data_IF_058592442973
#
_entry.id   IF_058592442973
#
_cell.length_a   1.000
_cell.length_b   1.000
_cell.length_c   1.000
_cell.angle_alpha   90.00
_cell.angle_beta   90.00
_cell.angle_gamma   90.00
#
_symmetry.space_group_name_H-M   'P 1'
#
loop_
_entity.id
_entity.type
_entity.pdbx_description
1 polymer ?
#
# COMPACT_ATOMS: atom_id res chain seq x y z
N UNK A 1 -14.77 15.34 -3.94
CA UNK A 1 -13.69 14.85 -3.95
C UNK A 1 -14.52 13.10 -3.52
N UNK A 2 -14.04 12.84 -4.88
CA UNK A 2 -14.00 11.04 -4.41
C UNK A 2 -13.42 10.32 -4.04
N UNK A 3 -13.61 9.39 -2.74
CA UNK A 3 -12.22 9.28 -2.26
C UNK A 3 -11.49 8.33 -3.41
N UNK A 4 -10.19 7.91 -3.26
CA UNK A 4 -9.24 7.34 -4.43
C UNK A 4 -9.59 6.12 -3.68
N UNK A 5 -9.90 5.16 -4.86
CA UNK A 5 -10.46 3.58 -4.64
C UNK A 5 -9.75 2.53 -3.31
N UNK A 6 -8.40 3.33 -3.50
CA UNK A 6 -7.28 2.43 -2.70
C UNK A 6 -7.81 2.44 -1.16
N UNK A 7 -8.54 3.79 -0.57
CA UNK A 7 -8.87 3.67 0.81
C UNK A 7 -9.21 2.34 1.39
N UNK A 8 -10.20 1.39 0.51
CA UNK A 8 -11.16 0.50 0.76
C UNK A 8 -10.39 -0.46 0.83
N UNK A 9 -9.09 -1.62 0.64
CA UNK A 9 -8.46 -2.67 0.14
C UNK A 9 -7.22 -2.40 1.20
N UNK A 10 -6.54 -1.15 1.44
CA UNK A 10 -5.46 -0.87 2.03
C UNK A 10 -5.13 -1.54 3.16
N UNK A 11 -6.56 -1.95 4.39
CA UNK A 11 -6.38 -2.48 5.57
C UNK A 11 -5.66 -3.95 5.44
N UNK A 12 -6.40 -4.71 4.16
CA UNK A 12 -6.21 -5.95 3.91
C UNK A 12 -4.79 -6.39 3.48
N UNK A 13 -4.09 -5.59 2.47
CA UNK A 13 -2.97 -5.59 2.24
C UNK A 13 -1.68 -5.76 3.41
N UNK A 14 -1.58 -4.54 4.70
CA UNK A 14 -0.81 -4.57 5.75
C UNK A 14 -0.69 -5.66 6.42
N UNK A 15 -1.79 -6.80 5.92
CA UNK A 15 -1.83 -7.86 6.81
C UNK A 15 -0.80 -8.97 6.13
N UNK A 16 -0.44 -8.70 4.91
CA UNK A 16 0.24 -9.52 4.14
C UNK A 16 1.75 -9.55 3.97
N UNK A 17 2.36 -10.97 3.75
CA UNK A 17 3.98 -10.83 3.76
C UNK A 17 4.72 -9.82 3.58
N UNK A 18 4.42 -8.97 2.25
CA UNK A 18 4.96 -8.25 0.79
C UNK A 18 5.45 -7.28 2.56
N UNK A 19 4.52 -7.12 3.32
CA UNK A 19 4.25 -5.61 4.21
C UNK A 19 5.41 -5.59 5.08
N UNK A 20 6.06 -7.05 5.71
CA UNK A 20 6.84 -6.83 6.63
C UNK A 20 8.00 -7.17 5.99
N UNK A 21 8.15 -7.25 4.56
CA UNK A 21 9.29 -7.13 3.84
C UNK A 21 9.94 -5.48 3.62
N UNK A 22 8.71 -5.16 3.17
CA UNK A 22 9.17 -3.32 2.95
C UNK A 22 9.67 -2.69 4.67
N UNK A 23 8.81 -3.28 5.66
CA UNK A 23 8.93 -3.00 7.50
C UNK A 23 10.31 -2.83 7.68
N UNK A 24 11.29 -4.33 7.23
CA UNK A 24 13.10 -4.58 7.50
C UNK A 24 13.43 -3.14 7.09
N UNK A 25 13.20 -2.31 5.86
CA UNK A 25 13.73 -1.47 5.39
C UNK A 25 13.62 -0.11 5.88
N UNK A 26 12.19 -0.09 6.44
CA UNK A 26 12.19 1.04 7.43
C UNK A 26 12.69 1.12 8.58
N UNK A 27 12.77 -0.44 9.09
CA UNK A 27 13.54 -0.28 10.48
C UNK A 27 14.89 -0.79 10.45
N UNK A 28 15.50 -0.73 10.01
CA UNK A 28 16.93 -0.75 9.50
C UNK A 28 18.25 0.27 10.31
N UNK A 29 18.83 -0.73 11.61
CA UNK A 29 19.54 0.47 12.55
C UNK A 29 20.72 0.78 11.17
N UNK A 30 20.27 2.23 11.91
CA UNK A 30 21.57 3.20 11.02
C UNK A 30 22.34 3.92 11.95
N UNK A 31 22.78 3.53 13.76
CA UNK A 31 23.25 3.73 14.28
C UNK A 31 25.02 3.47 14.12
N UNK A 32 25.37 2.96 13.60
CA UNK A 32 26.90 2.24 13.34
C UNK A 32 27.06 3.06 12.15
N UNK A 33 26.19 3.65 11.00
CA UNK A 33 26.36 3.88 9.87
C UNK A 33 27.15 5.12 9.33
N UNK A 34 28.08 4.47 9.14
CA UNK A 34 29.51 6.47 9.01
C UNK A 34 29.97 6.41 8.05
N UNK A 35 29.37 5.51 6.56
CA UNK A 35 29.72 5.50 5.51
C UNK A 35 29.80 7.09 4.65
N UNK A 36 31.02 7.28 3.97
CA UNK A 36 31.05 8.44 3.02
C UNK A 36 30.30 8.58 1.76
N UNK A 37 29.43 7.38 1.75
CA UNK A 37 28.70 7.57 0.64
C UNK A 37 27.65 8.66 0.83
N UNK A 38 27.15 9.14 2.08
CA UNK A 38 26.04 10.22 1.90
C UNK A 38 27.05 11.43 2.31
N UNK A 39 28.01 11.40 2.92
CA UNK A 39 28.59 12.92 2.85
C UNK A 39 28.87 14.37 1.96
N UNK A 40 28.76 13.63 0.41
CA UNK A 40 28.12 14.56 -0.53
C UNK A 40 26.73 14.41 -1.38
N UNK A 41 25.76 14.08 -0.80
CA UNK A 41 24.56 14.29 -0.90
C UNK A 41 23.82 15.27 -1.45
N UNK A 42 24.15 16.64 -0.89
CA UNK A 42 23.88 18.12 -1.67
C UNK A 42 23.23 18.46 -0.39
N UNK A 43 22.17 17.49 0.14
CA UNK A 43 21.55 18.19 1.56
C UNK A 43 21.68 18.55 2.87
N UNK A 44 21.27 19.47 3.68
CA UNK A 44 21.72 19.96 4.97
C UNK A 44 20.11 19.23 5.75
N UNK A 45 19.61 18.86 4.81
CA UNK A 45 18.30 18.66 5.69
C UNK A 45 18.50 17.16 6.65
N UNK A 46 18.18 16.84 7.72
CA UNK A 46 18.47 15.49 9.00
C UNK A 46 17.92 14.53 8.14
N UNK A 47 16.45 14.83 7.46
CA UNK A 47 15.64 13.77 6.89
C UNK A 47 16.60 12.67 5.69
N UNK A 48 17.10 13.94 4.68
CA UNK A 48 17.57 13.30 3.28
C UNK A 48 19.10 12.46 3.91
N UNK A 49 19.74 12.96 4.91
CA UNK A 49 20.74 12.27 5.43
C UNK A 49 20.33 10.83 6.19
N UNK A 50 19.40 10.41 6.79
CA UNK A 50 19.05 10.02 7.64
C UNK A 50 18.14 8.92 6.65
N UNK A 51 17.95 9.63 5.59
CA UNK A 51 17.16 8.28 4.57
C UNK A 51 17.97 7.44 3.77
N UNK A 52 19.55 8.33 3.56
CA UNK A 52 20.63 8.12 2.78
C UNK A 52 21.24 7.24 3.39
N UNK A 53 21.68 6.89 4.88
CA UNK A 53 22.19 5.95 5.67
C UNK A 53 21.31 5.00 5.38
N UNK A 54 20.14 4.64 5.76
CA UNK A 54 19.05 3.56 5.50
C UNK A 54 18.88 3.29 4.30
N UNK A 55 19.52 3.70 2.88
CA UNK A 55 19.55 3.28 1.47
C UNK A 55 20.95 2.59 1.62
N UNK A 56 21.87 3.03 2.23
CA UNK A 56 23.51 2.29 2.31
C UNK A 56 23.86 1.13 3.41
N UNK A 57 22.92 1.51 4.28
CA UNK A 57 22.45 0.08 5.64
C UNK A 57 21.62 -0.48 4.77
N UNK A 58 20.76 -0.93 4.00
CA UNK A 58 20.25 -2.09 3.42
C UNK A 58 20.39 -2.68 2.37
N UNK A 59 21.14 -2.03 1.65
CA UNK A 59 22.37 -2.44 0.87
C UNK A 59 23.11 -3.50 0.86
N UNK A 60 23.99 -2.39 2.26
CA UNK A 60 24.98 -3.50 3.01
C UNK A 60 24.31 -4.91 3.34
N UNK A 61 23.23 -4.80 3.97
CA UNK A 61 22.77 -6.27 5.11
C UNK A 61 22.60 -6.97 3.37
N UNK A 62 21.76 -6.51 2.13
CA UNK A 62 21.86 -7.26 1.24
C UNK A 62 22.93 -7.98 0.49
N UNK A 63 23.70 -6.98 0.74
CA UNK A 63 25.25 -7.53 0.18
C UNK A 63 25.83 -8.74 0.52
N UNK A 64 25.39 -8.90 2.34
CA UNK A 64 25.26 -10.34 3.08
C UNK A 64 24.80 -11.10 2.72
N UNK A 65 23.35 -11.27 1.76
CA UNK A 65 22.90 -12.45 1.69
C UNK A 65 23.62 -12.81 0.01
N UNK A 66 24.62 -12.54 -0.09
CA UNK A 66 25.17 -12.96 -1.46
C UNK A 66 25.31 -14.43 -1.97
N UNK A 67 25.13 -15.28 -0.63
CA UNK A 67 24.79 -16.98 -1.56
C UNK A 67 23.55 -17.19 -0.76
N UNK A 68 22.26 -16.43 -0.89
CA UNK A 68 20.75 -16.77 -0.61
C UNK A 68 20.14 -16.62 -2.15
N UNK A 69 19.59 -17.68 -2.61
CA UNK A 69 18.88 -17.75 -3.99
C UNK A 69 17.44 -16.81 -3.56
N UNK A 70 17.47 -16.08 -2.39
CA UNK A 70 16.17 -15.03 -2.27
C UNK A 70 16.88 -13.71 -2.79
N UNK A 71 17.93 -13.44 -3.00
CA UNK A 71 18.32 -12.39 -2.85
C UNK A 71 17.99 -11.76 -3.81
N UNK A 72 18.14 -12.13 -5.04
CA UNK A 72 17.05 -11.47 -6.03
C UNK A 72 15.89 -10.50 -5.98
N UNK A 73 14.99 -11.43 -5.39
CA UNK A 73 13.48 -10.91 -4.90
C UNK A 73 13.77 -10.18 -3.76
N UNK A 74 14.52 -9.87 -2.71
CA UNK A 74 14.85 -9.33 -1.75
C UNK A 74 15.37 -7.67 -2.60
N UNK A 75 16.47 -7.82 -3.42
CA UNK A 75 16.49 -6.80 -4.33
C UNK A 75 15.20 -5.74 -5.10
N UNK A 76 14.41 -6.59 -5.12
CA UNK A 76 13.16 -6.15 -5.64
C UNK A 76 12.01 -5.33 -4.87
N UNK A 77 11.52 -5.73 -3.55
CA UNK A 77 11.61 -5.19 -2.73
C UNK A 77 12.13 -4.51 -1.81
N UNK A 78 13.50 -4.12 -2.12
CA UNK A 78 14.44 -2.78 -2.18
C UNK A 78 14.18 -1.71 -3.28
N UNK A 79 13.95 -1.93 -4.72
CA UNK A 79 13.60 -1.23 -5.70
C UNK A 79 12.43 -0.71 -4.95
N UNK A 80 11.47 -0.88 -5.04
CA UNK A 80 9.86 -1.01 -4.65
C UNK A 80 9.63 0.01 -3.69
N UNK A 81 10.50 -0.06 -2.30
CA UNK A 81 10.80 0.75 -1.35
C UNK A 81 11.74 2.19 -1.62
N UNK A 82 12.65 1.75 -2.33
CA UNK A 82 13.68 3.02 -2.86
C UNK A 82 12.45 3.84 -3.39
N UNK A 83 11.73 3.34 -4.53
CA UNK A 83 10.72 4.20 -5.64
C UNK A 83 9.89 4.91 -4.56
N UNK A 84 8.87 4.45 -3.81
CA UNK A 84 7.95 4.28 -3.33
C UNK A 84 8.55 5.55 -2.35
N UNK A 85 9.74 5.55 -1.38
CA UNK A 85 10.52 6.60 -0.88
C UNK A 85 11.12 8.35 -1.27
N UNK A 86 11.54 7.66 -2.67
CA UNK A 86 11.47 8.84 -3.56
C UNK A 86 10.69 9.36 -3.93
N UNK A 87 9.87 8.57 -4.26
CA UNK A 87 8.40 9.25 -4.78
C UNK A 87 7.57 10.23 -4.03
N UNK A 88 7.66 9.97 -2.46
CA UNK A 88 6.80 10.64 -1.01
C UNK A 88 7.41 11.56 -0.55
N UNK A 89 9.08 12.15 -1.27
CA UNK A 89 9.83 12.74 -0.70
C UNK A 89 10.46 14.14 -1.67
N UNK A 90 10.29 13.25 -2.78
CA UNK A 90 10.95 14.14 -3.98
C UNK A 90 10.19 14.47 -5.15
N UNK A 91 8.94 14.20 -5.04
CA UNK A 91 8.02 14.27 -6.54
C UNK A 91 6.58 14.97 -5.49
N UNK A 92 5.85 15.82 -6.68
CA UNK A 92 4.50 16.35 -6.32
C UNK A 92 3.80 15.91 -7.36
N UNK A 93 3.01 14.70 -6.85
CA UNK A 93 2.50 14.16 -7.76
C UNK A 93 3.40 13.38 -8.92
N UNK A 94 3.16 13.25 -10.22
CA UNK A 94 4.31 12.76 -10.87
C UNK A 94 5.32 13.75 -11.56
N UNK A 95 4.99 15.57 -10.91
CA UNK A 95 6.14 16.13 -11.24
C UNK A 95 7.54 16.26 -10.19
N UNK A 96 8.42 16.56 -10.98
CA UNK A 96 9.84 16.90 -9.81
C UNK A 96 9.67 17.76 -8.61
N UNK A 97 9.75 17.38 -7.58
CA UNK A 97 10.12 18.47 -6.46
C UNK A 97 11.42 19.28 -6.43
N UNK A 98 11.01 20.37 -5.55
CA UNK A 98 12.31 21.44 -5.53
C UNK A 98 13.44 20.74 -4.69
N UNK A 99 13.50 19.32 -4.00
CA UNK A 99 14.32 18.91 -3.68
C UNK A 99 15.03 17.50 -5.09
N UNK A 100 15.02 17.63 -5.89
CA UNK A 100 15.10 16.19 -6.78
C UNK A 100 16.26 16.41 -6.79
N UNK A 101 17.21 17.27 -7.21
CA UNK A 101 18.79 17.14 -7.13
C UNK A 101 19.20 16.25 -6.16
N UNK A 102 18.70 16.26 -4.68
CA UNK A 102 19.11 15.36 -3.62
C UNK A 102 18.61 13.58 -4.19
N UNK A 103 17.43 13.22 -4.66
CA UNK A 103 17.30 12.15 -4.85
C UNK A 103 17.56 12.01 -6.34
N UNK A 104 18.42 12.85 -6.83
CA UNK A 104 19.12 12.06 -8.52
C UNK A 104 20.97 11.99 -7.56
N UNK A 105 21.26 12.43 -6.12
CA UNK A 105 22.47 12.06 -5.78
C UNK A 105 22.21 10.16 -5.09
N UNK A 106 20.72 10.39 -4.64
CA UNK A 106 20.36 9.17 -3.51
C UNK A 106 20.86 8.01 -5.07
N UNK A 107 19.81 8.31 -6.47
CA UNK A 107 20.11 7.13 -7.39
C UNK A 107 21.74 6.98 -7.83
N UNK A 108 22.45 7.83 -7.71
CA UNK A 108 23.83 7.98 -7.86
C UNK A 108 24.36 6.71 -6.61
N UNK A 109 24.06 6.92 -5.81
CA UNK A 109 24.62 5.99 -4.76
C UNK A 109 24.51 4.39 -4.95
N UNK A 110 23.13 4.14 -4.96
CA UNK A 110 22.42 2.96 -4.92
C UNK A 110 23.15 2.64 -6.86
N UNK A 111 23.33 3.37 -7.94
CA UNK A 111 24.00 2.85 -8.62
C UNK A 111 25.49 2.80 -8.37
N UNK A 112 26.30 2.98 -7.48
CA UNK A 112 27.75 2.70 -6.91
C UNK A 112 27.45 1.72 -6.25
N UNK A 113 26.93 1.49 -5.50
CA UNK A 113 27.03 0.47 -4.62
C UNK A 113 26.54 -1.30 -4.78
N UNK A 114 25.59 -0.91 -5.68
CA UNK A 114 24.55 -2.25 -5.98
C UNK A 114 25.52 -3.06 -7.11
N UNK A 115 26.30 -2.30 -7.74
CA UNK A 115 27.16 -3.27 -9.16
C UNK A 115 28.35 -3.70 -8.44
N UNK A 116 28.47 -3.44 -7.10
CA UNK A 116 30.02 -4.31 -6.49
C UNK A 116 30.15 -5.60 -6.28
N UNK A 117 28.76 -6.78 -6.29
CA UNK A 117 28.52 -7.39 -6.66
C UNK A 117 27.91 -7.91 -7.85
N UNK A 118 27.88 -8.92 -8.52
CA UNK A 118 26.58 -9.49 -9.98
C UNK A 118 25.84 -9.77 -9.27
N UNK A 119 25.93 -10.43 -7.85
CA UNK A 119 24.50 -11.10 -7.52
C UNK A 119 23.54 -9.85 -6.73
N UNK A 120 24.21 -8.95 -6.78
CA UNK A 120 23.57 -7.44 -6.18
C UNK A 120 23.08 -6.54 -7.48
N UNK A 121 23.53 -7.12 -8.32
CA UNK A 121 22.73 -6.71 -9.90
C UNK A 121 21.30 -5.91 -9.85
N UNK A 122 20.80 -7.33 -9.35
CA UNK A 122 19.05 -7.10 -9.13
C UNK A 122 18.88 -5.38 -8.59
N UNK A 123 19.35 -5.40 -7.60
CA UNK A 123 19.74 -4.43 -6.30
C UNK A 123 19.55 -3.10 -6.93
N UNK A 124 19.53 -2.74 -8.46
CA UNK A 124 19.59 -1.79 -8.95
C UNK A 124 18.34 -0.72 -8.68
N UNK A 125 18.69 0.63 -9.34
CA UNK A 125 17.54 1.71 -9.37
C UNK A 125 17.85 2.58 -9.99
N UNK A 126 17.22 2.42 -11.05
CA UNK A 126 17.21 3.17 -12.42
C UNK A 126 16.24 4.25 -12.13
N UNK A 127 16.90 5.86 -12.57
CA UNK A 127 16.23 6.79 -12.81
C UNK A 127 15.16 6.93 -13.72
N UNK A 128 14.32 6.00 -13.94
CA UNK A 128 13.05 5.96 -14.68
C UNK A 128 11.71 5.87 -14.60
N UNK A 129 11.07 6.55 -15.30
CA UNK A 129 9.63 6.74 -15.08
C UNK A 129 9.27 7.05 -14.11
N UNK A 130 7.82 7.40 -13.75
CA UNK A 130 7.35 8.52 -12.75
C UNK A 130 6.31 8.11 -11.60
N UNK A 131 5.90 8.60 -10.72
CA UNK A 131 5.54 7.97 -9.11
C UNK A 131 4.21 7.00 -9.61
N UNK A 132 3.55 7.67 -10.35
CA UNK A 132 2.40 6.43 -10.71
C UNK A 132 2.58 5.09 -11.27
N UNK A 133 3.88 5.18 -12.11
CA UNK A 133 3.99 3.88 -13.00
C UNK A 133 4.79 3.37 -11.38
N UNK A 134 5.64 3.81 -11.16
CA UNK A 134 6.53 2.89 -9.92
C UNK A 134 5.15 2.52 -8.62
N UNK A 135 4.06 3.02 -8.16
CA UNK A 135 3.15 2.82 -7.56
C UNK A 135 2.42 1.28 -7.80
N UNK A 136 2.42 1.82 -9.36
CA UNK A 136 1.09 0.25 -10.24
C UNK A 136 2.47 -0.93 -10.13
N UNK A 137 3.40 -0.62 -10.69
CA UNK A 137 4.51 -1.53 -10.41
C UNK A 137 4.59 -2.63 -9.37
N UNK A 138 4.88 -2.09 -7.93
CA UNK A 138 4.57 -2.51 -6.62
C UNK A 138 3.56 -2.68 -6.59
N UNK A 139 2.71 -2.33 -6.85
CA UNK A 139 1.21 -3.44 -6.79
C UNK A 139 0.97 -4.60 -7.19
N UNK A 140 1.69 -4.46 -8.61
CA UNK A 140 1.71 -5.97 -9.09
C UNK A 140 2.81 -6.85 -8.36
N UNK A 141 4.32 -6.00 -8.02
CA UNK A 141 5.16 -6.93 -7.26
C UNK A 141 4.31 -7.65 -6.16
N UNK A 142 3.47 -7.06 -5.20
CA UNK A 142 3.09 -7.41 -4.18
C UNK A 142 2.01 -8.79 -4.45
N UNK A 143 1.04 -8.35 -5.42
CA UNK A 143 0.01 -9.26 -5.76
C UNK A 143 0.51 -10.40 -6.19
N UNK A 144 1.54 -10.54 -6.66
CA UNK A 144 2.53 -11.69 -6.70
C UNK A 144 3.36 -12.43 -5.70
N UNK A 145 3.61 -11.42 -5.31
CA UNK A 145 4.60 -12.37 -3.99
C UNK A 145 3.52 -12.66 -2.83
N UNK A 146 2.46 -12.27 -2.48
CA UNK A 146 1.02 -12.60 -1.95
C UNK A 146 -0.22 -13.27 -2.61
N UNK A 147 0.51 -13.88 -3.97
CA UNK A 147 -0.59 -14.31 -4.58
C UNK A 147 -1.25 -15.61 -3.62
N UNK A 148 -0.23 -16.65 -2.91
CA UNK A 148 -1.09 -17.91 -2.25
C UNK A 148 -1.60 -17.41 -0.81
N UNK A 149 -1.50 -15.70 -0.42
CA UNK A 149 -2.26 -15.56 0.34
C UNK A 149 -3.73 -14.51 0.65
N UNK A 150 -3.71 -14.46 -0.56
CA UNK A 150 -4.77 -13.40 -1.36
C UNK A 150 -6.11 -14.60 -1.28
N UNK A 151 -6.54 -14.96 -0.27
CA UNK A 151 -7.86 -15.90 0.04
C UNK A 151 -8.92 -15.71 0.74
N UNK A 152 -10.01 -16.15 0.46
CA UNK A 152 -11.21 -15.88 1.18
C UNK A 152 -11.23 -16.86 2.61
N UNK A 153 -11.04 -15.92 3.62
CA UNK A 153 -11.29 -17.15 4.69
C UNK A 153 -12.51 -17.32 4.76
N UNK A 154 -13.32 -18.42 5.79
CA UNK A 154 -14.37 -19.02 5.89
C UNK A 154 -15.39 -17.87 6.65
N UNK A 155 -14.72 -17.09 7.83
CA UNK A 155 -15.70 -16.51 8.78
C UNK A 155 -15.33 -15.06 7.77
N UNK A 156 -14.84 -14.45 7.19
CA UNK A 156 -14.95 -13.23 6.67
C UNK A 156 -15.11 -12.46 5.47
N UNK A 157 -16.07 -12.34 5.40
CA UNK A 157 -16.82 -11.65 4.06
C UNK A 157 -16.31 -10.66 3.93
N UNK A 158 -15.95 -9.52 4.76
CA UNK A 158 -15.56 -7.99 4.50
C UNK A 158 -14.12 -8.14 3.74
N UNK A 159 -13.24 -8.96 4.51
CA UNK A 159 -11.94 -9.08 3.69
C UNK A 159 -12.11 -9.83 3.03
N UNK A 160 -12.73 -10.80 2.27
CA UNK A 160 -12.75 -11.31 1.08
C UNK A 160 -13.36 -10.32 0.09
N UNK A 161 -14.40 -9.20 0.30
CA UNK A 161 -14.97 -8.40 -0.42
C UNK A 161 -13.64 -7.30 -0.88
N UNK A 162 -13.01 -6.87 -0.10
CA UNK A 162 -11.59 -6.23 -0.04
C UNK A 162 -10.51 -6.97 -1.24
N UNK A 163 -10.29 -8.13 -0.54
CA UNK A 163 -9.27 -9.07 -2.02
C UNK A 163 -10.16 -9.16 -3.17
N UNK A 164 -11.44 -9.23 -3.03
CA UNK A 164 -11.99 -8.72 -4.69
C UNK A 164 -11.64 -8.05 -5.42
N UNK A 165 -11.77 -6.14 -4.74
CA UNK A 165 -11.96 -5.14 -5.03
C UNK A 165 -10.10 -4.71 -5.76
N UNK A 166 -9.14 -5.57 -4.24
CA UNK A 166 -7.95 -5.31 -4.83
C UNK A 166 -7.69 -6.33 -6.07
N UNK A 167 -7.94 -7.28 -6.30
CA UNK A 167 -7.37 -8.32 -7.37
C UNK A 167 -8.55 -7.84 -8.80
N UNK A 168 -9.75 -6.94 -8.72
CA UNK A 168 -10.10 -6.34 -9.83
C UNK A 168 -8.95 -5.12 -10.10
N UNK A 169 -8.78 -4.42 -9.33
CA UNK A 169 -7.71 -3.19 -9.77
C UNK A 169 -6.45 -3.95 -10.11
N UNK A 170 -5.95 -5.19 -9.82
CA UNK A 170 -4.68 -5.64 -10.17
C UNK A 170 -4.74 -6.01 -11.51
N UNK A 171 -6.20 -6.81 -11.66
CA UNK A 171 -6.44 -7.38 -13.01
C UNK A 171 -6.19 -6.11 -14.25
N UNK A 172 -6.29 -5.01 -13.82
CA UNK A 172 -6.78 -4.03 -14.54
C UNK A 172 -4.76 -3.99 -14.98
N UNK A 173 -4.22 -3.68 -14.13
CA UNK A 173 -2.61 -3.16 -14.47
C UNK A 173 -2.04 -4.69 -15.36
N UNK A 174 -2.54 -5.49 -14.82
CA UNK A 174 -2.15 -6.87 -15.40
C UNK A 174 -2.17 -7.16 -16.95
N UNK A 175 -3.34 -6.46 -17.39
CA UNK A 175 -3.56 -6.74 -18.71
C UNK A 175 -3.14 -5.50 -19.37
N UNK A 176 -2.92 -4.36 -18.61
CA UNK A 176 -1.96 -3.45 -19.83
C UNK A 176 -0.47 -3.69 -19.86
N UNK A 177 -0.11 -4.61 -18.52
CA UNK A 177 1.74 -5.22 -18.89
C UNK A 177 1.69 -6.32 -19.73
N UNK A 178 0.61 -7.56 -19.90
CA UNK A 178 1.07 -8.29 -20.74
C UNK A 178 1.93 -8.24 -21.80
N UNK A 179 0.91 -7.53 -22.63
CA UNK A 179 1.37 -7.38 -23.68
C UNK A 179 3.18 -6.82 -24.12
N UNK A 180 3.44 -6.20 -22.99
CA UNK A 180 4.96 -5.30 -23.04
C UNK A 180 5.75 -6.23 -22.25
N UNK A 181 5.37 -7.47 -21.28
CA UNK A 181 6.27 -8.11 -20.07
C UNK A 181 6.21 -9.62 -20.38
N UNK A 182 5.41 -10.09 -21.48
CA UNK A 182 5.35 -11.51 -21.85
C UNK A 182 5.44 -11.70 -22.92
N UNK A 183 6.17 -12.84 -23.73
CA UNK A 183 6.30 -13.45 -24.43
C UNK A 183 5.27 -15.19 -24.29
N UNK A 184 4.15 -14.89 -24.37
CA UNK A 184 3.75 -16.50 -23.77
C UNK A 184 3.69 -16.29 -22.34
N UNK A 185 3.95 -17.36 -21.82
CA UNK A 185 4.31 -17.69 -20.40
C UNK A 185 5.28 -17.30 -19.76
N UNK A 186 6.82 -16.93 -20.85
CA UNK A 186 7.82 -16.33 -20.46
C UNK A 186 7.68 -14.77 -20.35
N UNK A 187 8.78 -14.31 -19.78
CA UNK A 187 8.94 -12.89 -19.44
C UNK A 187 9.79 -12.07 -20.86
N UNK A 188 9.49 -11.56 -21.31
CA UNK A 188 9.79 -10.66 -22.18
C UNK A 188 11.27 -9.64 -21.92
N UNK A 189 12.21 -10.50 -22.61
CA UNK A 189 13.85 -9.95 -21.89
C UNK A 189 13.90 -8.61 -22.26
N UNK A 190 12.62 -7.52 -23.21
CA UNK A 190 13.16 -6.63 -23.43
C UNK A 190 12.36 -5.36 -22.48
N UNK A 191 11.75 -6.05 -21.78
CA UNK A 191 10.41 -5.19 -21.33
C UNK A 191 10.80 -4.96 -19.74
N UNK A 192 12.22 -5.38 -19.20
CA UNK A 192 12.37 -4.40 -17.88
C UNK A 192 11.37 -5.12 -16.74
N UNK A 193 10.30 -6.33 -17.29
CA UNK A 193 9.33 -6.34 -15.95
C UNK A 193 10.06 -7.35 -14.83
N UNK A 194 10.55 -7.86 -15.02
CA UNK A 194 11.09 -8.87 -13.86
C UNK A 194 11.20 -8.69 -12.53
N UNK A 195 11.55 -7.07 -12.06
CA UNK A 195 11.26 -7.06 -10.92
C UNK A 195 9.99 -6.79 -10.31
N UNK A 196 8.99 -6.59 -11.41
CA UNK A 196 7.39 -6.29 -10.50
C UNK A 196 6.31 -7.29 -11.29
N UNK A 197 6.57 -8.19 -12.52
CA UNK A 197 5.43 -9.03 -13.18
C UNK A 197 5.86 -10.25 -13.36
N UNK A 198 5.09 -11.34 -13.53
CA UNK A 198 5.42 -12.73 -14.17
C UNK A 198 4.00 -13.05 -14.72
N UNK A 199 4.43 -13.87 -15.75
CA UNK A 199 3.85 -14.11 -17.59
C UNK A 199 3.03 -15.65 -16.63
N UNK A 200 3.47 -16.37 -16.10
CA UNK A 200 2.97 -17.81 -16.05
C UNK A 200 1.75 -17.81 -15.25
N UNK A 201 0.46 -18.47 -16.46
CA UNK A 201 -0.99 -18.39 -16.28
C UNK A 201 -1.20 -18.95 -14.58
N UNK A 202 -0.71 -19.48 -13.86
CA UNK A 202 -0.63 -19.52 -12.60
C UNK A 202 -0.75 -18.14 -11.31
N UNK A 203 -0.93 -17.37 -12.38
CA UNK A 203 -0.91 -15.72 -11.21
C UNK A 203 -1.72 -14.92 -12.14
N UNK A 204 -2.80 -15.72 -12.95
CA UNK A 204 -3.77 -15.13 -13.61
C UNK A 204 -4.87 -14.31 -12.56
N UNK A 205 -4.76 -12.89 -12.66
CA UNK A 205 -5.79 -12.36 -11.72
C UNK A 205 -7.09 -12.47 -11.77
N UNK A 206 -7.42 -12.58 -13.30
CA UNK A 206 -8.76 -13.32 -13.88
C UNK A 206 -9.04 -14.54 -12.92
N UNK A 207 -8.27 -15.17 -12.99
CA UNK A 207 -8.39 -16.54 -12.42
C UNK A 207 -8.45 -16.70 -11.08
N UNK A 208 -8.20 -15.93 -10.13
CA UNK A 208 -7.97 -15.87 -8.87
C UNK A 208 -9.03 -14.93 -8.38
N UNK A 209 -9.72 -14.13 -9.17
CA UNK A 209 -10.93 -12.71 -8.81
C UNK A 209 -11.91 -14.19 -9.25
N UNK A 210 -11.86 -14.81 -9.79
CA UNK A 210 -13.43 -16.07 -10.09
C UNK A 210 -13.08 -16.87 -8.92
N UNK A 211 -11.96 -17.33 -8.18
CA UNK A 211 -12.10 -18.18 -7.41
C UNK A 211 -12.55 -17.58 -6.56
N UNK A 212 -12.08 -16.52 -5.97
CA UNK A 212 -12.58 -15.48 -5.04
C UNK A 212 -14.00 -15.44 -4.74
N UNK A 213 -14.74 -14.68 -6.26
CA UNK A 213 -16.34 -14.69 -6.08
C UNK A 213 -16.87 -15.38 -5.74
N UNK A 214 -16.52 -16.95 -6.59
CA UNK A 214 -17.02 -18.31 -5.86
C UNK A 214 -17.14 -18.82 -4.78
N UNK A 215 -15.96 -17.99 -3.84
CA UNK A 215 -16.02 -18.47 -2.20
C UNK A 215 -16.77 -17.36 -1.14
N UNK A 216 -17.06 -16.16 -2.00
CA UNK A 216 -17.74 -15.09 -1.60
C UNK A 216 -19.26 -15.65 -1.68
N UNK A 217 -19.20 -16.00 -2.91
CA UNK A 217 -21.01 -16.60 -3.07
C UNK A 217 -20.99 -17.96 -1.60
N UNK A 218 -20.47 -18.68 -1.44
CA UNK A 218 -20.54 -19.83 -0.92
C UNK A 218 -20.71 -19.34 0.52
N UNK A 219 -19.75 -18.68 0.75
CA UNK A 219 -20.21 -17.58 2.32
C UNK A 219 -21.91 -16.94 2.40
N UNK A 220 -22.30 -16.52 1.71
CA UNK A 220 -23.23 -15.90 1.41
C UNK A 220 -24.85 -16.92 1.88
N UNK A 221 -24.48 -18.20 1.02
CA UNK A 221 -25.25 -19.53 1.04
C UNK A 221 -25.09 -20.49 2.27
N UNK A 222 -23.63 -20.54 3.38
CA UNK A 222 -23.94 -21.21 4.52
C UNK A 222 -24.24 -20.13 5.41
N UNK A 223 -24.40 -19.00 5.34
CA UNK A 223 -24.98 -18.06 6.26
C UNK A 223 -26.86 -17.96 6.20
N UNK A 224 -27.28 -18.64 5.04
CA UNK A 224 -28.56 -18.38 4.98
C UNK A 224 -29.57 -19.65 5.05
N UNK A 225 -29.00 -20.39 5.27
CA UNK A 225 -29.30 -21.86 5.59
C UNK A 225 -30.48 -21.41 6.80
N UNK A 226 -31.57 -22.32 6.70
CA UNK A 226 -32.87 -22.21 7.47
C UNK A 226 -32.54 -22.78 8.75
N UNK A 227 -32.42 -21.83 10.07
CA UNK A 227 -33.46 -22.48 11.65
C UNK A 227 -34.11 -23.13 11.14
N UNK A 228 -34.25 -24.75 10.98
CA UNK A 228 -36.10 -25.50 11.09
C UNK A 228 -34.81 -26.43 11.89
N UNK A 229 -35.82 -26.93 12.76
CA UNK A 229 -37.57 -26.21 13.94
C UNK A 229 -37.65 -26.89 15.31
N UNK A 230 -38.59 -26.05 15.96
CA UNK A 230 -38.73 -26.78 17.06
C UNK A 230 -40.04 -26.92 17.25
N UNK A 231 -40.88 -27.55 16.38
CA UNK A 231 -41.94 -27.99 16.29
C UNK A 231 -42.59 -28.53 17.47
N UNK A 232 -43.37 -28.24 18.86
CA UNK A 232 -43.88 -28.82 19.54
C UNK A 232 -45.11 -28.79 19.43
N UNK A 233 -45.49 -29.68 18.90
CA UNK A 233 -47.14 -29.98 18.84
C UNK A 233 -47.73 -30.74 20.10
N UNK A 234 -48.93 -29.28 20.86
CA UNK A 234 -49.60 -30.00 21.09
C UNK A 234 -51.07 -30.03 21.06
N UNK A 235 -51.80 -30.83 20.89
CA UNK A 235 -53.16 -31.40 20.48
C UNK A 235 -54.11 -30.49 21.44
N UNK A 236 -55.64 -30.71 20.54
CA UNK A 236 -56.87 -30.04 21.21
C UNK A 236 -57.52 -30.81 22.43
N UNK A 237 -57.91 -30.45 23.30
CA UNK A 237 -59.33 -30.92 23.83
C UNK A 237 -59.73 -30.13 25.07
N UNK A 238 -60.93 -29.87 24.42
CA UNK A 238 -62.11 -29.00 25.21
C UNK A 238 -62.40 -28.51 26.60
N UNK A 239 -62.87 -27.51 26.39
CA UNK A 239 -63.88 -26.65 27.60
C UNK A 239 -64.72 -27.87 28.25
N UNK A 240 -65.62 -27.12 29.75
CA UNK A 240 -65.99 -25.85 29.93
C UNK A 240 -65.86 -25.50 31.02
N UNK A 241 -65.88 -23.62 31.47
CA UNK A 241 -67.10 -23.61 32.51
C UNK A 241 -66.58 -22.40 33.59
N UNK A 242 -67.00 -21.48 33.07
CA UNK A 242 -67.86 -20.24 33.57
C UNK A 242 -67.18 -19.16 34.58
N UNK A 243 -67.19 -17.81 34.81
CA UNK A 243 -66.74 -17.26 35.33
C UNK A 243 -66.04 -16.63 35.46
N UNK A 244 -65.67 -14.83 35.49
CA UNK A 244 -66.31 -13.94 36.06
C UNK A 244 -65.08 -12.40 36.68
N UNK A 245 -65.39 -11.64 36.25
CA UNK A 245 -64.70 -10.59 36.90
C UNK A 245 -63.48 -9.75 36.21
N UNK A 246 -63.74 -8.69 35.57
CA UNK A 246 -62.66 -6.97 35.66
C UNK A 246 -61.73 -7.02 36.72
N UNK A 247 -61.06 -6.39 36.40
CA UNK A 247 -60.19 -4.90 37.06
C UNK A 247 -58.63 -4.80 37.74
N UNK A 248 -57.93 -4.25 37.22
CA UNK A 248 -56.76 -3.17 37.49
C UNK A 248 -55.84 -3.60 38.96
N UNK A 249 -54.20 -3.04 37.85
CA UNK A 249 -53.41 -1.76 38.43
C UNK A 249 -52.51 -2.91 39.35
N UNK A 250 -51.16 -2.84 39.25
CA UNK A 250 -50.14 -1.94 39.45
C UNK A 250 -48.58 -2.65 39.19
N UNK A 251 -47.77 -2.03 38.43
CA UNK A 251 -46.59 -1.21 38.79
C UNK A 251 -45.81 -1.50 39.65
N UNK A 252 -45.26 -1.98 39.65
CA UNK A 252 -43.79 -1.58 40.21
C UNK A 252 -42.46 -1.89 39.45
N UNK A 253 -41.45 -0.62 38.92
CA UNK A 253 -40.55 -0.99 38.92
C UNK A 253 -39.45 -1.25 40.08
N UNK A 254 -38.42 -1.67 40.11
CA UNK A 254 -36.91 -1.52 40.46
C UNK A 254 -35.54 -1.49 39.45
N UNK A 255 -35.08 -1.02 39.15
CA UNK A 255 -34.22 -0.65 38.48
C UNK A 255 -32.51 -1.37 39.74
N UNK A 256 -31.65 -1.65 39.53
CA UNK A 256 -30.01 -2.24 39.40
C UNK A 256 -29.60 -1.70 38.73
N UNK A 257 -28.74 -0.49 38.65
CA UNK A 257 -27.49 -0.16 37.21
C UNK A 257 -26.50 -1.10 37.69
N UNK A 258 -25.72 -0.77 36.53
CA UNK A 258 -24.43 -1.18 36.45
C UNK A 258 -23.34 -0.54 36.92
N UNK A 259 -22.09 -0.89 37.39
CA UNK A 259 -20.95 0.04 37.20
C UNK A 259 -19.86 -1.25 36.35
N UNK A 260 -19.33 -0.38 35.45
CA UNK A 260 -18.49 -0.47 34.20
C UNK A 260 -17.39 0.02 34.77
N UNK A 261 -16.18 -0.49 34.59
CA UNK A 261 -14.68 -0.05 34.51
C UNK A 261 -14.13 -0.21 33.36
N UNK A 262 -14.15 0.71 32.42
CA UNK A 262 -13.40 0.21 31.17
C UNK A 262 -11.94 1.04 31.67
N UNK A 263 -10.61 0.86 30.67
CA UNK A 263 -9.59 1.18 31.06
C UNK A 263 -9.00 1.71 28.99
N UNK A 264 -9.46 2.52 29.00
CA UNK A 264 -8.49 2.87 27.42
C UNK A 264 -7.20 3.73 27.49
N UNK A 265 -6.57 3.11 26.45
CA UNK A 265 -5.06 3.32 26.00
C UNK A 265 -5.80 4.36 25.42
N UNK A 266 -4.66 5.45 25.62
CA UNK A 266 -4.55 6.95 24.49
C UNK A 266 -3.68 6.61 23.45
N UNK A 267 -4.36 6.86 22.72
CA UNK A 267 -3.83 7.04 21.16
C UNK A 267 -3.25 8.95 21.33
N UNK A 268 -1.95 9.22 20.63
CA UNK A 268 -1.39 10.40 20.83
C UNK A 268 -1.65 10.74 19.08
N UNK A 269 -2.68 11.73 18.81
CA UNK A 269 -2.88 12.00 17.13
C UNK A 269 -2.41 13.05 17.23
N UNK A 270 -1.32 14.28 16.66
CA UNK A 270 -0.89 15.11 16.50
C UNK A 270 -1.49 15.86 15.57
N UNK A 271 -2.46 16.51 15.19
CA UNK A 271 -2.51 17.08 14.53
C UNK A 271 -2.08 18.59 14.47
N UNK A 272 -0.76 18.81 13.53
CA UNK A 272 -0.65 20.08 13.14
C UNK A 272 -1.42 20.75 12.18
N UNK A 273 -1.85 22.15 12.73
CA UNK A 273 -2.48 22.77 12.36
C UNK A 273 -2.09 23.66 11.58
N UNK A 274 -2.41 24.22 10.18
CA UNK A 274 -2.44 25.07 8.84
C UNK A 274 -2.40 26.51 9.82
N UNK A 275 -1.20 26.93 9.52
CA UNK A 275 -1.47 28.62 9.18
C UNK A 275 -2.01 28.88 8.06
N UNK A 276 -2.66 30.28 8.54
CA UNK A 276 -3.65 31.21 7.60
C UNK A 276 -2.62 31.97 6.74
N UNK A 277 -3.00 32.17 5.29
CA UNK A 277 -2.51 33.15 4.22
C UNK A 277 -2.67 33.99 4.98
N UNK A 278 -1.57 35.16 4.57
CA UNK A 278 -1.92 36.17 4.61
C UNK A 278 -1.37 37.45 3.34
N UNK A 279 -2.65 37.80 2.83
CA UNK A 279 -2.55 38.69 1.48
C UNK A 279 -1.61 39.66 1.73
N UNK A 280 -0.66 40.06 0.61
CA UNK A 280 -0.17 41.06 0.49
C UNK A 280 0.11 41.77 -1.14
N UNK A 281 -0.84 42.97 -1.53
CA UNK A 281 -0.30 43.43 -2.53
C UNK A 281 0.70 43.60 -3.84
N UNK A 282 -0.11 43.37 -4.97
CA UNK A 282 0.74 43.74 -6.14
C UNK A 282 1.48 45.05 -6.21
N UNK A 283 2.48 45.18 -6.76
CA UNK A 283 2.99 46.51 -7.20
C UNK A 283 3.97 45.82 -8.40
N UNK A 284 3.03 46.07 -9.36
CA UNK A 284 4.03 45.86 -11.26
C UNK A 284 4.75 47.34 -11.30
N UNK A 285 5.87 47.71 -11.64
CA UNK A 285 6.56 48.51 -11.93
C UNK A 285 7.40 47.61 -13.75
N UNK A 286 7.26 47.99 -14.43
CA UNK A 286 7.51 47.63 -15.42
C UNK A 286 9.00 48.57 -15.85
N UNK A 287 10.21 47.93 -16.73
CA UNK A 287 11.04 48.57 -17.19
C UNK A 287 11.29 48.45 -18.76
N UNK A 288 11.54 49.53 -19.49
CA UNK A 288 11.40 49.71 -20.92
C UNK A 288 12.74 49.16 -21.87
N UNK A 289 12.20 48.86 -22.73
CA UNK A 289 13.30 48.24 -24.06
C UNK A 289 13.56 49.16 -24.02
N UNK A 290 14.94 49.48 -24.34
CA UNK A 290 15.90 50.32 -25.54
C UNK A 290 16.57 49.84 -26.59
N UNK A 291 15.93 50.09 -27.69
CA UNK A 291 16.34 49.82 -28.86
C UNK A 291 17.32 50.94 -29.33
N UNK A 292 18.48 50.58 -29.75
CA UNK A 292 19.64 51.58 -30.38
C UNK A 292 19.81 51.50 -31.81
N UNK A 293 19.34 51.79 -33.20
CA UNK A 293 19.96 51.12 -34.03
C UNK A 293 21.84 51.46 -34.65
N UNK A 294 22.04 51.23 -35.61
CA UNK A 294 22.92 51.37 -36.10
C UNK A 294 23.27 52.58 -37.34
N UNK A 295 24.93 52.71 -37.32
CA UNK A 295 25.46 53.11 -38.76
C UNK A 295 25.82 54.77 -38.74
N UNK A 296 27.14 55.03 -39.51
CA UNK A 296 27.91 54.25 -39.86
C UNK A 296 29.34 55.35 -40.06
N UNK A 297 30.26 54.91 -39.97
CA UNK A 297 31.78 55.15 -40.78
C UNK A 297 32.72 54.21 -41.25
#
# INVERSE_FOLDING_TARGET
MALSPEENWVEVLQNLPSYKEYDKFDKVDIKNENSSHCKDLGSTDEGDKTFCKQIVQNLSQLSTLEDDENLENSCYYFQHWFFDNIAKKYYDGNEWGNNYAVAKELYNIVSTIAPLSTKMEPCKCYESGYPDVWKEEKHLHDYFQNHQDIKCNDSDKSKCEKYIQYVTYINTLFEEKVDKCCDGEDLDEYGFCEPYFKCENKYSPQDLLAQLKTKLQELGKKAETPRDGGTGAVEAGKAPGSGGDEREKKAQEDKVAAVTTGKEAKANVVAGEVPKEKAADSLAQSAPEKTITAQPA
#
